data_IF_978988496190
#
_entry.id   IF_978988496190
#
_cell.length_a   1.000
_cell.length_b   1.000
_cell.length_c   1.000
_cell.angle_alpha   90.00
_cell.angle_beta   90.00
_cell.angle_gamma   90.00
#
_symmetry.space_group_name_H-M   'P 1'
#
loop_
_entity.id
_entity.type
_entity.pdbx_description
1 polymer ?
#
# COMPACT_ATOMS: atom_id res chain seq x y z
N UNK A 1 -12.76 14.89 11.17
CA UNK A 1 -11.75 14.87 10.44
C UNK A 1 -11.32 13.38 10.03
N UNK A 2 -11.96 12.11 10.86
CA UNK A 2 -12.12 10.72 10.08
C UNK A 2 -13.12 10.44 8.99
N UNK A 3 -14.16 11.43 8.84
CA UNK A 3 -15.51 10.85 7.85
C UNK A 3 -14.76 11.25 6.38
N UNK A 4 -13.71 12.00 6.38
CA UNK A 4 -13.53 12.11 4.95
C UNK A 4 -12.34 11.40 4.32
N UNK A 5 -11.84 10.41 5.21
CA UNK A 5 -10.72 9.52 4.41
C UNK A 5 -11.65 8.30 4.42
N UNK A 6 -12.76 7.72 4.97
CA UNK A 6 -13.23 6.87 4.96
C UNK A 6 -14.36 7.09 3.59
N UNK A 7 -15.04 8.70 2.96
CA UNK A 7 -15.21 8.99 2.37
C UNK A 7 -14.70 8.51 0.75
N UNK A 8 -13.32 8.97 0.96
CA UNK A 8 -11.98 8.62 -0.21
C UNK A 8 -12.41 7.44 -0.46
N UNK A 9 -11.44 6.43 0.63
CA UNK A 9 -11.67 4.95 0.34
C UNK A 9 -13.07 4.79 0.06
N UNK A 10 -13.94 4.92 0.13
CA UNK A 10 -15.68 4.36 -0.24
C UNK A 10 -15.75 4.69 -2.02
N UNK A 11 -15.14 5.90 -1.83
CA UNK A 11 -15.34 6.41 -3.49
C UNK A 11 -14.67 6.21 -4.24
N UNK A 12 -13.78 5.11 -3.81
CA UNK A 12 -12.21 4.77 -5.14
C UNK A 12 -11.26 6.04 -5.12
N UNK A 13 -11.40 7.00 -4.57
CA UNK A 13 -10.75 8.21 -5.12
C UNK A 13 -9.07 7.78 -4.51
N UNK A 14 -8.79 7.00 -3.38
CA UNK A 14 -7.50 6.63 -3.14
C UNK A 14 -6.43 5.84 -4.44
N UNK A 15 -7.48 4.87 -4.83
CA UNK A 15 -6.74 4.52 -6.13
C UNK A 15 -7.03 5.06 -6.98
N UNK A 16 -7.29 6.28 -7.51
CA UNK A 16 -7.24 7.24 -9.17
C UNK A 16 -5.89 8.08 -7.93
N UNK A 17 -5.69 8.75 -6.78
CA UNK A 17 -4.36 9.30 -6.86
C UNK A 17 -3.27 8.48 -7.24
N UNK A 18 -3.36 7.28 -6.20
CA UNK A 18 -2.23 6.33 -6.39
C UNK A 18 -2.08 6.18 -7.93
N UNK A 19 -2.91 5.61 -8.49
CA UNK A 19 -2.70 5.36 -10.05
C UNK A 19 -1.74 6.37 -10.64
N UNK A 20 -2.46 8.11 -10.53
CA UNK A 20 -1.77 8.95 -11.39
C UNK A 20 -0.29 8.89 -10.63
N UNK A 21 -0.39 9.35 -9.60
CA UNK A 21 1.30 9.73 -8.95
C UNK A 21 2.19 8.25 -8.93
N UNK A 22 1.97 6.76 -9.41
CA UNK A 22 2.54 5.90 -10.14
C UNK A 22 2.86 5.99 -11.19
N UNK A 23 2.27 6.49 -12.26
CA UNK A 23 2.15 6.14 -13.60
C UNK A 23 3.17 7.81 -13.85
N UNK A 24 3.04 8.53 -13.05
CA UNK A 24 3.91 9.81 -12.90
C UNK A 24 5.21 9.02 -12.89
N UNK A 25 5.85 8.37 -11.36
CA UNK A 25 7.37 7.83 -10.88
C UNK A 25 7.31 7.14 -11.91
N UNK A 26 6.64 5.94 -12.36
CA UNK A 26 7.39 5.08 -13.25
C UNK A 26 8.33 5.78 -14.56
N UNK A 27 7.72 6.91 -14.98
CA UNK A 27 7.92 7.36 -16.24
C UNK A 27 9.48 8.14 -15.51
N UNK A 28 9.25 9.14 -14.63
CA UNK A 28 10.30 9.62 -14.14
C UNK A 28 11.40 9.25 -13.90
N UNK A 29 11.13 7.56 -13.46
CA UNK A 29 12.67 6.32 -13.65
C UNK A 29 13.06 5.79 -14.97
N UNK A 30 12.09 6.39 -15.53
CA UNK A 30 12.05 6.06 -17.18
C UNK A 30 11.19 4.66 -17.92
N UNK A 31 10.36 4.09 -17.28
CA UNK A 31 9.33 3.06 -17.26
C UNK A 31 8.15 3.39 -18.10
N UNK A 32 7.45 2.68 -18.37
CA UNK A 32 6.19 2.88 -19.10
C UNK A 32 5.42 2.73 -17.55
N UNK A 33 4.34 3.93 -18.08
CA UNK A 33 3.51 4.23 -17.40
C UNK A 33 2.45 3.39 -16.53
N UNK A 34 2.20 2.71 -17.19
CA UNK A 34 1.60 0.81 -17.01
C UNK A 34 2.28 -0.01 -16.59
N UNK A 35 2.13 -0.51 -15.05
CA UNK A 35 3.14 -1.56 -14.78
C UNK A 35 2.83 -2.59 -15.53
N UNK A 36 4.06 -3.33 -15.90
CA UNK A 36 4.02 -4.90 -16.77
C UNK A 36 3.66 -6.12 -15.93
N UNK A 37 4.33 -6.04 -14.35
CA UNK A 37 4.10 -7.10 -13.72
C UNK A 37 3.81 -6.54 -12.14
N UNK A 38 3.26 -7.44 -11.10
CA UNK A 38 2.61 -7.26 -10.09
C UNK A 38 3.61 -8.08 -9.21
N UNK A 39 4.12 -7.86 -8.18
CA UNK A 39 4.75 -8.66 -6.67
C UNK A 39 3.54 -8.51 -6.03
N UNK A 40 3.48 -9.98 -4.96
CA UNK A 40 2.55 -9.59 -4.23
C UNK A 40 3.35 -10.43 -2.98
N UNK A 41 3.11 -9.51 -1.54
CA UNK A 41 3.78 -10.34 -0.47
C UNK A 41 3.05 -9.76 0.46
N UNK A 42 3.28 -10.58 1.58
CA UNK A 42 2.46 -10.58 3.41
C UNK A 42 3.93 -9.65 3.92
N UNK A 43 3.47 -8.36 4.33
CA UNK A 43 4.57 -7.58 5.54
C UNK A 43 3.89 -7.39 6.68
N UNK A 44 4.85 -7.36 7.47
CA UNK A 44 4.57 -7.33 9.07
C UNK A 44 4.70 -6.27 9.59
N UNK A 45 3.80 -5.30 9.62
CA UNK A 45 4.06 -3.78 10.29
C UNK A 45 3.62 -3.52 11.91
N UNK A 46 4.54 -2.79 12.38
CA UNK A 46 4.39 -2.18 13.85
C UNK A 46 3.18 -1.27 13.26
N UNK A 47 2.30 -1.25 14.56
CA UNK A 47 0.62 -0.91 14.61
C UNK A 47 1.20 0.22 15.69
N UNK A 48 0.27 1.17 15.64
CA UNK A 48 0.39 2.44 16.52
C UNK A 48 -0.36 1.85 17.74
N UNK A 49 -0.54 3.09 19.02
CA UNK A 49 -1.49 2.46 19.94
C UNK A 49 -3.37 2.64 19.89
N UNK A 50 -3.79 3.17 18.40
CA UNK A 50 -5.02 2.94 18.46
C UNK A 50 -4.88 1.57 17.41
N UNK A 51 -4.11 1.16 17.06
CA UNK A 51 -4.00 -0.06 15.67
C UNK A 51 -5.06 -1.00 15.64
N UNK A 52 -5.95 -1.06 16.39
CA UNK A 52 -6.71 -2.14 16.58
C UNK A 52 -6.36 -3.93 16.55
N UNK A 53 -7.07 -5.24 16.01
CA UNK A 53 -6.41 -6.48 16.05
C UNK A 53 -4.70 -6.30 15.72
N UNK A 54 -3.99 -7.06 16.76
CA UNK A 54 -2.31 -7.12 16.33
C UNK A 54 -2.36 -7.80 16.96
N UNK A 55 -1.34 -8.78 16.31
CA UNK A 55 -0.19 -9.94 17.16
C UNK A 55 1.36 -9.75 17.14
N UNK A 56 1.88 -10.76 17.38
CA UNK A 56 3.68 -10.99 17.53
C UNK A 56 3.62 -12.08 16.05
N UNK A 57 4.51 -11.12 15.20
CA UNK A 57 5.06 -12.22 14.06
C UNK A 57 6.34 -12.74 14.23
N UNK A 58 6.43 -14.13 14.86
CA UNK A 58 8.08 -14.26 15.69
C UNK A 58 8.96 -14.33 14.56
N UNK A 59 8.17 -14.97 13.09
CA UNK A 59 9.81 -15.28 12.13
C UNK A 59 10.03 -13.29 11.93
N UNK A 60 9.45 -12.62 11.75
CA UNK A 60 10.13 -10.92 11.55
C UNK A 60 10.13 -10.27 13.04
N UNK A 61 10.01 -11.02 14.21
CA UNK A 61 9.71 -10.54 15.44
C UNK A 61 9.36 -9.37 15.91
N UNK A 62 8.53 -9.21 15.06
CA UNK A 62 7.68 -7.44 15.06
C UNK A 62 6.40 -7.52 15.83
N UNK A 63 5.93 -7.00 17.04
CA UNK A 63 4.66 -6.51 17.42
C UNK A 63 3.65 -5.73 16.66
N UNK A 64 3.14 -6.39 15.66
CA UNK A 64 1.86 -5.68 14.47
C UNK A 64 0.99 -6.01 14.13
N UNK A 65 0.78 -5.49 13.03
CA UNK A 65 -0.44 -6.47 12.03
C UNK A 65 0.35 -7.15 10.50
N UNK A 66 0.08 -7.84 10.33
CA UNK A 66 0.38 -8.54 8.96
C UNK A 66 -0.85 -8.21 8.23
N UNK A 67 -0.09 -7.55 6.95
CA UNK A 67 -0.76 -7.30 5.78
C UNK A 67 -0.84 -8.01 4.43
N UNK A 68 -1.73 -8.08 2.98
CA UNK A 68 -0.69 -8.19 2.09
C UNK A 68 -0.72 -6.66 1.51
N UNK A 69 0.40 -7.01 0.57
CA UNK A 69 0.16 -5.67 -0.28
C UNK A 69 0.96 -6.39 -1.88
N UNK A 70 0.73 -5.35 -2.47
CA UNK A 70 0.98 -5.74 -4.39
C UNK A 70 1.85 -4.50 -4.83
N UNK A 71 2.70 -4.49 -5.28
CA UNK A 71 3.43 -3.67 -5.55
C UNK A 71 3.91 -3.53 -7.25
N UNK A 72 4.22 -2.64 -7.77
CA UNK A 72 4.57 -2.71 -8.86
C UNK A 72 6.07 -3.63 -9.10
N UNK A 73 6.82 -3.75 -10.13
CA UNK A 73 8.20 -3.80 -10.25
C UNK A 73 9.18 -3.10 -9.90
N UNK A 74 9.38 -1.75 -9.60
CA UNK A 74 9.65 -0.86 -8.76
C UNK A 74 9.50 -0.64 -7.36
N UNK A 75 8.34 -1.18 -7.01
CA UNK A 75 8.24 -0.96 -5.41
C UNK A 75 6.91 -0.65 -5.31
N UNK A 76 6.32 0.61 -6.10
CA UNK A 76 5.24 1.10 -6.03
C UNK A 76 3.99 0.53 -5.78
N UNK A 77 3.25 0.91 -4.86
CA UNK A 77 1.72 0.68 -4.57
C UNK A 77 1.08 1.00 -5.66
N UNK A 78 -0.32 -0.36 -5.79
CA UNK A 78 -1.24 -0.60 -7.35
C UNK A 78 -2.43 -0.16 -6.58
N UNK A 79 -2.86 -0.40 -5.60
CA UNK A 79 -3.92 0.05 -4.63
C UNK A 79 -3.93 1.26 -3.33
#
# INVERSE_FOLDING_TARGET
MQNRFYAWRDSGLWGQIISVLVMDAREAEGREAAPTAIVVDSQSVKTTEAGGPRGFDAGKKVKGRKRHLAVDTIGLPIE
#
